data_IF_462635543886
#
_entry.id   IF_462635543886
#
_cell.length_a   1.000
_cell.length_b   1.000
_cell.length_c   1.000
_cell.angle_alpha   90.00
_cell.angle_beta   90.00
_cell.angle_gamma   90.00
#
_symmetry.space_group_name_H-M   'P 1'
#
loop_
_entity.id
_entity.type
_entity.pdbx_description
1 polymer ?
#
# COMPACT_ATOMS: atom_id res chain seq x y z
N UNK A 1 -32.76 55.17 40.04
CA UNK A 1 -31.42 54.58 40.47
C UNK A 1 -30.86 53.36 40.49
N UNK A 2 -30.37 52.36 39.44
CA UNK A 2 -29.13 52.76 38.86
C UNK A 2 -29.09 51.29 37.94
N UNK A 3 -28.78 51.63 36.63
CA UNK A 3 -28.44 50.76 35.69
C UNK A 3 -27.24 49.22 36.14
N UNK A 4 -27.91 48.53 36.25
CA UNK A 4 -26.18 47.34 35.52
C UNK A 4 -26.78 46.75 34.25
N UNK A 5 -25.95 47.09 33.03
CA UNK A 5 -25.89 46.48 32.12
C UNK A 5 -24.43 45.15 32.14
N UNK A 6 -25.29 44.38 32.49
CA UNK A 6 -24.23 42.63 32.23
C UNK A 6 -23.87 42.93 30.84
N UNK A 7 -22.76 43.11 30.72
CA UNK A 7 -21.89 42.44 29.44
C UNK A 7 -21.60 41.21 29.35
N UNK A 8 -21.55 40.66 27.54
CA UNK A 8 -21.22 39.64 27.22
C UNK A 8 -20.06 39.13 27.56
N UNK A 9 -20.37 38.27 27.32
CA UNK A 9 -18.79 36.91 26.86
C UNK A 9 -18.95 35.62 26.50
N UNK A 10 -19.67 36.02 25.42
CA UNK A 10 -19.63 34.52 24.66
C UNK A 10 -18.10 33.63 24.70
N UNK A 11 -17.88 32.33 25.07
CA UNK A 11 -16.65 31.66 24.86
C UNK A 11 -16.63 31.14 23.46
N UNK A 12 -16.19 31.91 22.99
CA UNK A 12 -14.75 31.41 21.49
C UNK A 12 -15.30 29.99 20.98
N UNK A 13 -15.69 30.11 20.47
CA UNK A 13 -16.51 29.00 19.26
C UNK A 13 -15.28 29.35 17.72
N UNK A 14 -14.34 30.23 17.50
CA UNK A 14 -14.18 30.54 16.76
C UNK A 14 -12.41 29.91 16.61
N UNK A 15 -12.22 29.26 17.61
CA UNK A 15 -10.86 28.67 17.42
C UNK A 15 -10.60 27.04 17.43
N UNK A 16 -11.57 26.71 17.61
CA UNK A 16 -12.21 24.84 17.31
C UNK A 16 -12.75 24.26 16.41
N UNK A 17 -12.87 25.49 15.38
CA UNK A 17 -13.33 24.85 13.61
C UNK A 17 -12.54 25.03 12.84
N UNK A 18 -11.27 25.99 13.20
CA UNK A 18 -10.10 26.02 12.12
C UNK A 18 -8.94 24.39 12.42
N UNK A 19 -9.04 23.82 13.50
CA UNK A 19 -8.14 22.60 14.06
C UNK A 19 -8.80 21.30 13.38
N UNK A 20 -9.61 21.71 11.91
CA UNK A 20 -10.12 20.30 11.18
C UNK A 20 -10.09 19.77 10.35
N UNK A 21 -8.74 20.20 9.61
CA UNK A 21 -8.89 20.24 7.99
C UNK A 21 -6.88 20.32 7.57
N UNK A 22 -6.29 20.77 8.40
CA UNK A 22 -4.78 20.70 7.73
C UNK A 22 -3.94 19.38 8.12
N UNK A 23 -4.63 18.46 7.62
CA UNK A 23 -3.83 17.49 6.83
C UNK A 23 -2.31 17.64 6.71
N UNK A 24 -1.13 17.54 7.29
CA UNK A 24 -0.16 17.93 7.23
C UNK A 24 0.76 17.56 5.85
N UNK A 25 1.33 18.37 5.15
CA UNK A 25 2.03 18.64 3.85
C UNK A 25 2.74 16.89 3.63
N UNK A 26 3.42 16.20 4.78
CA UNK A 26 3.68 14.79 5.07
C UNK A 26 2.86 13.70 4.51
N UNK A 27 1.54 13.86 4.70
CA UNK A 27 0.62 12.55 5.06
C UNK A 27 0.44 12.65 3.71
N UNK A 28 -0.10 13.87 3.13
CA UNK A 28 0.00 14.18 1.31
C UNK A 28 0.97 13.15 0.51
N UNK A 29 2.01 13.99 0.76
CA UNK A 29 3.10 13.16 -0.09
C UNK A 29 3.59 12.12 -0.02
N UNK A 30 2.95 11.17 1.56
CA UNK A 30 3.42 9.62 1.80
C UNK A 30 2.28 8.81 1.41
N UNK A 31 1.13 9.43 1.07
CA UNK A 31 0.02 9.09 -0.02
C UNK A 31 0.30 8.78 -1.70
N UNK A 32 0.96 9.86 -1.78
CA UNK A 32 1.42 9.95 -3.36
C UNK A 32 2.66 8.93 -3.42
N UNK A 33 3.62 8.31 -2.63
CA UNK A 33 4.64 8.22 -2.65
C UNK A 33 4.35 6.42 -2.22
N UNK A 34 3.42 6.55 -1.36
CA UNK A 34 2.37 4.54 -1.21
C UNK A 34 2.22 4.04 -2.49
N UNK A 35 1.41 5.33 -3.27
CA UNK A 35 0.70 4.60 -4.84
C UNK A 35 1.85 4.76 -5.32
N UNK A 36 2.44 5.17 -5.55
CA UNK A 36 3.98 5.01 -7.11
C UNK A 36 4.52 3.88 -6.43
N UNK A 37 4.85 3.65 -5.60
CA UNK A 37 5.20 2.39 -4.70
C UNK A 37 4.53 1.07 -5.36
N UNK A 38 2.94 0.76 -5.01
CA UNK A 38 1.99 -0.48 -5.80
C UNK A 38 2.55 -0.43 -6.91
N UNK A 39 2.50 1.11 -7.83
CA UNK A 39 2.80 0.47 -8.84
C UNK A 39 4.37 -0.10 -9.65
N UNK A 40 5.29 0.19 -9.23
CA UNK A 40 6.56 0.04 -9.10
C UNK A 40 6.57 -1.82 -8.66
N UNK A 41 5.80 -1.73 -7.40
CA UNK A 41 6.02 -3.13 -7.01
C UNK A 41 5.57 -3.95 -8.07
N UNK A 42 4.41 -3.83 -8.37
CA UNK A 42 3.51 -4.48 -9.90
C UNK A 42 4.63 -4.66 -10.81
N UNK A 43 5.87 -3.52 -11.22
CA UNK A 43 6.34 -3.87 -12.37
C UNK A 43 7.38 -4.81 -12.12
N UNK A 44 8.08 -4.83 -10.67
CA UNK A 44 8.90 -5.61 -10.13
C UNK A 44 8.03 -6.89 -10.28
N UNK A 45 7.44 -7.48 -9.57
CA UNK A 45 6.53 -8.47 -9.75
C UNK A 45 6.31 -9.17 -10.97
N UNK A 46 5.97 -8.41 -11.89
CA UNK A 46 6.44 -9.25 -13.28
C UNK A 46 7.80 -9.53 -14.43
N UNK A 47 8.96 -8.64 -13.66
CA UNK A 47 10.37 -8.50 -13.64
C UNK A 47 10.48 -10.21 -13.11
N UNK A 48 10.39 -10.01 -11.87
CA UNK A 48 10.51 -11.58 -11.64
C UNK A 48 9.75 -12.60 -12.47
N UNK A 49 8.45 -12.75 -12.46
CA UNK A 49 8.11 -13.55 -13.26
C UNK A 49 8.68 -14.17 -14.52
N UNK A 50 8.98 -12.56 -15.19
CA UNK A 50 9.81 -12.56 -16.79
C UNK A 50 10.98 -13.81 -15.89
N UNK A 51 12.17 -13.16 -15.22
CA UNK A 51 13.38 -13.67 -15.09
C UNK A 51 13.02 -15.68 -14.56
N UNK A 52 12.11 -15.94 -13.93
CA UNK A 52 11.40 -17.40 -13.69
C UNK A 52 11.53 -17.79 -15.17
N UNK A 53 10.95 -16.94 -16.48
CA UNK A 53 10.55 -17.67 -17.74
C UNK A 53 11.84 -17.86 -18.25
N UNK A 54 12.83 -16.78 -18.50
CA UNK A 54 13.98 -16.89 -18.89
C UNK A 54 15.20 -17.89 -18.10
N UNK A 55 14.99 -18.57 -16.63
CA UNK A 55 15.72 -19.35 -16.18
C UNK A 55 14.60 -20.83 -16.96
N UNK A 56 13.56 -20.66 -16.96
CA UNK A 56 12.73 -22.26 -17.40
C UNK A 56 13.06 -22.21 -18.94
N UNK A 57 13.15 -21.37 -19.76
CA UNK A 57 12.77 -21.90 -21.12
C UNK A 57 14.21 -20.70 -22.48
N UNK A 58 15.25 -20.25 -21.36
CA UNK A 58 16.02 -19.93 -21.99
C UNK A 58 17.88 -20.41 -21.44
N UNK A 59 18.30 -19.96 -19.91
CA UNK A 59 19.45 -20.76 -19.61
C UNK A 59 18.86 -20.68 -18.23
N UNK A 60 19.48 -21.76 -17.59
CA UNK A 60 19.25 -22.12 -16.53
C UNK A 60 19.93 -21.41 -15.24
N UNK A 61 21.34 -20.72 -15.57
CA UNK A 61 21.37 -19.83 -14.89
C UNK A 61 21.45 -18.41 -14.85
N UNK A 62 20.06 -18.12 -15.24
CA UNK A 62 19.29 -16.98 -15.07
C UNK A 62 18.44 -17.58 -13.25
N UNK A 63 18.33 -18.43 -12.74
CA UNK A 63 17.76 -18.52 -11.37
C UNK A 63 18.50 -17.82 -10.82
N UNK A 64 19.90 -17.55 -10.57
CA UNK A 64 20.88 -16.75 -10.22
C UNK A 64 20.56 -15.03 -10.24
N UNK A 65 19.80 -14.74 -11.83
CA UNK A 65 19.34 -13.10 -11.54
C UNK A 65 17.81 -13.29 -10.47
N UNK A 66 16.97 -14.15 -10.91
CA UNK A 66 15.70 -14.42 -10.34
C UNK A 66 15.37 -14.72 -8.53
N UNK A 67 16.74 -15.39 -8.16
CA UNK A 67 16.76 -15.49 -6.06
C UNK A 67 17.17 -14.18 -6.34
N UNK A 68 18.39 -13.77 -6.99
CA UNK A 68 19.13 -12.27 -6.18
C UNK A 68 17.89 -10.95 -6.63
N UNK A 69 17.10 -11.07 -7.33
CA UNK A 69 16.19 -9.56 -7.63
C UNK A 69 14.85 -10.09 -6.53
N UNK A 70 14.69 -11.17 -6.06
CA UNK A 70 13.34 -11.17 -4.81
C UNK A 70 13.66 -11.23 -3.65
N UNK A 71 14.86 -10.29 -3.14
CA UNK A 71 15.18 -9.75 -1.85
C UNK A 71 14.58 -7.74 -2.37
N UNK A 72 14.94 -7.44 -3.49
CA UNK A 72 13.87 -6.01 -3.85
C UNK A 72 12.32 -6.22 -3.73
N UNK A 73 11.89 -7.29 -3.73
CA UNK A 73 10.79 -7.63 -3.49
C UNK A 73 10.27 -7.40 -2.18
N UNK A 74 11.04 -8.29 -1.29
CA UNK A 74 10.78 -7.79 0.37
C UNK A 74 10.83 -6.60 0.79
N UNK A 75 11.64 -5.70 0.22
CA UNK A 75 12.07 -4.60 1.02
C UNK A 75 10.93 -3.89 0.50
N UNK A 76 10.15 -3.72 -1.03
CA UNK A 76 9.40 -3.05 -1.76
C UNK A 76 7.98 -3.47 -0.51
N UNK A 77 7.69 -4.64 -0.07
CA UNK A 77 6.57 -5.19 0.47
C UNK A 77 6.43 -4.32 2.07
N UNK A 78 7.58 -4.53 2.68
CA UNK A 78 7.94 -3.58 4.32
C UNK A 78 7.69 -2.18 3.86
N UNK A 79 8.21 -1.76 3.10
CA UNK A 79 8.38 -0.19 2.80
C UNK A 79 6.99 0.21 2.30
N UNK A 80 6.28 -0.67 1.85
CA UNK A 80 5.00 -0.42 1.63
C UNK A 80 3.77 -0.55 2.85
N UNK A 81 4.01 -1.58 3.70
CA UNK A 81 3.54 -1.83 4.49
C UNK A 81 3.75 -0.21 5.53
N UNK A 82 4.99 0.03 6.27
CA UNK A 82 5.73 0.98 6.72
C UNK A 82 4.81 2.47 6.24
N UNK A 83 4.80 3.02 4.82
CA UNK A 83 4.44 3.77 4.65
C UNK A 83 3.17 3.62 4.51
N UNK A 84 2.33 2.82 4.53
CA UNK A 84 0.45 2.66 4.72
C UNK A 84 0.12 3.42 6.07
N UNK A 85 1.15 3.12 7.32
CA UNK A 85 0.41 4.05 8.28
C UNK A 85 1.14 5.59 8.14
N UNK A 86 2.84 5.77 7.88
CA UNK A 86 2.91 7.05 7.81
C UNK A 86 1.89 7.66 6.82
N UNK A 87 1.12 7.77 5.89
CA UNK A 87 0.09 8.00 5.15
C UNK A 87 -1.35 8.08 5.48
N UNK A 88 -1.46 7.74 7.06
CA UNK A 88 -2.41 7.57 7.75
C UNK A 88 -3.52 6.80 7.02
N UNK A 89 -3.36 5.60 5.92
CA UNK A 89 -4.64 4.81 5.75
C UNK A 89 -5.60 4.51 6.20
N UNK A 90 -6.97 3.83 5.94
CA UNK A 90 -7.96 3.24 6.70
C UNK A 90 -7.57 1.79 7.34
N UNK A 91 -8.35 1.23 7.73
CA UNK A 91 -7.32 0.13 8.65
C UNK A 91 -7.66 -1.21 7.07
N UNK A 92 -8.65 -1.24 6.90
CA UNK A 92 -8.74 -1.58 5.38
C UNK A 92 -7.37 -1.54 4.67
N UNK A 93 -6.94 -0.81 3.96
CA UNK A 93 -5.48 -0.74 3.52
C UNK A 93 -4.21 -0.85 3.95
N UNK A 94 -4.37 -0.79 5.25
CA UNK A 94 -2.98 -1.68 5.98
C UNK A 94 -3.26 -2.56 6.06
N UNK A 95 -4.29 -3.92 6.59
CA UNK A 95 -4.83 -5.11 6.38
C UNK A 95 -3.84 -5.36 5.13
N UNK A 96 -4.57 -4.49 3.71
CA UNK A 96 -4.12 -5.12 2.53
C UNK A 96 -2.63 -5.24 2.33
N UNK A 97 -1.88 -3.85 2.83
CA UNK A 97 -0.61 -4.25 2.63
C UNK A 97 0.31 -5.23 3.47
N UNK A 98 -0.40 -5.11 4.85
CA UNK A 98 -0.02 -6.43 5.69
C UNK A 98 -0.50 -7.79 4.85
N UNK A 99 -1.59 -8.28 3.91
CA UNK A 99 -1.46 -9.61 3.00
C UNK A 99 -0.55 -9.13 2.39
N UNK A 100 -0.38 -8.03 1.74
CA UNK A 100 1.13 -8.74 0.31
C UNK A 100 2.36 -8.85 0.69
N UNK A 101 2.41 -8.77 2.18
CA UNK A 101 3.67 -8.98 3.18
C UNK A 101 3.56 -10.40 3.33
N UNK A 102 2.83 -10.75 3.94
CA UNK A 102 2.43 -12.65 3.87
C UNK A 102 2.20 -13.22 3.12
N UNK A 103 1.82 -12.51 2.07
CA UNK A 103 1.61 -13.45 0.43
C UNK A 103 3.54 -13.55 0.09
N UNK A 104 4.07 -12.87 0.03
CA UNK A 104 5.77 -12.75 0.00
C UNK A 104 6.13 -13.66 1.17
N UNK A 105 5.52 -13.91 1.86
CA UNK A 105 5.99 -14.64 2.91
C UNK A 105 6.10 -16.30 2.30
N UNK A 106 5.06 -16.16 2.54
CA UNK A 106 4.34 -17.70 1.63
C UNK A 106 5.02 -17.94 0.45
N UNK A 107 5.02 -17.12 -0.47
CA UNK A 107 6.72 -17.40 -1.25
C UNK A 107 7.56 -18.00 -1.28
N UNK A 108 7.76 -17.31 -0.26
CA UNK A 108 9.50 -17.74 0.01
C UNK A 108 9.27 -19.23 1.07
N UNK A 109 8.42 -19.28 1.62
CA UNK A 109 8.27 -20.50 2.34
C UNK A 109 8.40 -21.49 1.15
N UNK A 110 7.28 -21.63 0.35
CA UNK A 110 7.22 -22.71 -0.53
C UNK A 110 8.07 -22.83 -1.59
N UNK A 111 9.05 -22.43 -1.54
CA UNK A 111 10.23 -22.42 -2.47
C UNK A 111 11.11 -23.35 -1.55
N UNK A 112 11.00 -23.16 -0.09
CA UNK A 112 11.59 -23.99 1.13
C UNK A 112 11.43 -25.54 1.31
N UNK A 113 9.85 -25.55 0.79
CA UNK A 113 9.67 -27.35 1.29
C UNK A 113 9.82 -28.20 0.84
N UNK A 114 10.29 -29.30 1.63
CA UNK A 114 10.56 -30.58 0.80
C UNK A 114 9.96 -31.39 0.06
N UNK A 115 10.65 -31.99 -0.80
CA UNK A 115 10.25 -32.53 -1.93
C UNK A 115 9.05 -33.79 -1.89
N UNK A 116 9.25 -33.70 -0.69
CA UNK A 116 8.05 -35.00 -0.47
C UNK A 116 6.62 -34.30 -0.46
N UNK A 117 6.28 -32.92 -0.18
CA UNK A 117 5.26 -32.13 -0.08
C UNK A 117 5.30 -31.27 -1.56
N UNK A 118 6.27 -31.42 -2.74
CA UNK A 118 5.80 -30.35 -3.91
C UNK A 118 5.60 -29.82 -4.87
N UNK A 119 3.94 -30.43 -4.32
CA UNK A 119 3.00 -30.20 -5.11
C UNK A 119 2.35 -28.58 -3.97
N UNK A 120 2.80 -28.50 -3.02
CA UNK A 120 2.87 -26.98 -2.69
C UNK A 120 4.05 -26.14 -2.68
N UNK A 121 4.97 -27.03 -3.24
CA UNK A 121 5.75 -26.06 -3.69
C UNK A 121 5.92 -25.08 -5.13
N UNK A 122 4.48 -26.27 -5.70
CA UNK A 122 3.96 -25.67 -6.99
C UNK A 122 2.83 -24.32 -6.77
N UNK A 123 2.75 -24.12 -5.56
CA UNK A 123 1.81 -23.05 -5.16
C UNK A 123 2.60 -21.54 -5.51
N UNK A 124 3.68 -21.84 -5.46
CA UNK A 124 4.78 -20.43 -6.01
C UNK A 124 4.21 -19.74 -6.76
N UNK A 125 4.01 -19.79 -7.95
CA UNK A 125 3.59 -19.11 -9.30
C UNK A 125 1.99 -18.87 -8.81
N UNK A 126 1.34 -19.49 -8.44
CA UNK A 126 -0.06 -18.86 -8.01
C UNK A 126 -0.47 -18.10 -6.82
N UNK A 127 0.92 -17.80 -5.43
CA UNK A 127 1.13 -16.77 -4.97
C UNK A 127 1.59 -15.76 -5.52
N UNK A 128 2.33 -15.75 -6.39
CA UNK A 128 2.83 -14.50 -7.44
C UNK A 128 1.51 -13.72 -8.23
N UNK A 129 0.94 -14.74 -8.68
CA UNK A 129 -0.02 -14.05 -9.32
C UNK A 129 -1.01 -13.74 -8.70
N UNK A 130 -1.28 -14.06 -7.24
CA UNK A 130 -2.20 -13.36 -5.91
C UNK A 130 -1.46 -12.18 -5.70
N UNK A 131 0.07 -12.12 -5.35
CA UNK A 131 0.42 -10.53 -5.03
C UNK A 131 0.58 -9.57 -6.14
N UNK A 132 0.20 -10.30 -7.25
CA UNK A 132 0.28 -9.38 -8.18
C UNK A 132 -0.88 -8.40 -8.47
N UNK A 133 -1.73 -9.45 -8.33
CA UNK A 133 -3.81 -8.96 -8.22
C UNK A 133 -3.59 -7.95 -7.19
N UNK A 134 -3.55 -8.13 -6.28
CA UNK A 134 -3.58 -7.82 -5.37
C UNK A 134 -3.04 -6.44 -5.09
N UNK A 135 -1.97 -6.40 -5.63
CA UNK A 135 -1.18 -4.88 -5.80
C UNK A 135 -1.75 -3.96 -6.61
N UNK A 136 -2.10 -4.80 -7.62
CA UNK A 136 -2.94 -4.05 -8.80
C UNK A 136 -4.52 -3.17 -8.04
N UNK A 137 -4.88 -4.21 -7.23
CA UNK A 137 -6.34 -3.48 -6.84
C UNK A 137 -6.19 -2.66 -5.14
N UNK A 138 -4.96 -2.96 -5.31
CA UNK A 138 -4.84 -2.02 -3.75
C UNK A 138 -4.77 -0.52 -4.48
N UNK A 139 -3.61 -0.11 -5.78
CA UNK A 139 -3.32 0.97 -6.05
C UNK A 139 -4.64 1.05 -6.73
N UNK A 140 -5.37 0.56 -7.53
CA UNK A 140 -6.75 0.95 -7.75
C UNK A 140 -8.06 1.95 -6.82
N UNK A 141 -7.79 0.77 -5.64
CA UNK A 141 -8.60 1.56 -4.52
C UNK A 141 -8.38 2.81 -4.07
N UNK A 142 -6.50 2.97 -4.06
CA UNK A 142 -6.61 4.01 -3.32
C UNK A 142 -6.53 5.33 -4.29
N UNK A 143 -6.92 4.76 -5.62
CA UNK A 143 -7.10 5.49 -6.66
C UNK A 143 -8.62 6.36 -6.64
N UNK A 144 -9.27 5.52 -5.90
CA UNK A 144 -10.79 5.35 -6.14
C UNK A 144 -10.55 6.25 -4.49
N UNK A 145 -10.49 6.19 -3.69
CA UNK A 145 -10.84 6.69 -2.38
C UNK A 145 -10.19 8.69 -2.68
N UNK A 146 -9.25 8.42 -3.52
CA UNK A 146 -8.90 10.03 -3.75
C UNK A 146 -9.65 10.91 -4.57
N UNK A 147 -10.34 10.13 -5.53
CA UNK A 147 -11.39 10.55 -6.53
C UNK A 147 -12.94 10.85 -5.50
N UNK A 148 -13.26 9.85 -4.82
CA UNK A 148 -14.56 10.07 -4.11
C UNK A 148 -14.13 11.75 -3.14
N UNK A 149 -13.29 11.40 -2.25
CA UNK A 149 -13.01 12.87 -1.45
C UNK A 149 -12.69 14.16 -2.00
N UNK A 150 -12.24 14.14 -3.67
CA UNK A 150 -12.44 15.19 -4.10
C UNK A 150 -13.56 15.75 -4.79
N UNK A 151 -14.17 14.70 -5.10
CA UNK A 151 -15.82 15.09 -5.38
C UNK A 151 -16.65 16.03 -4.20
N UNK A 152 -16.26 14.88 -3.25
CA UNK A 152 -17.40 15.32 -1.88
C UNK A 152 -16.85 16.76 -1.60
N UNK A 153 -15.86 17.46 -1.84
CA UNK A 153 -14.93 18.36 -1.33
C UNK A 153 -15.17 19.00 -2.23
N UNK A 154 -15.95 19.35 -3.78
CA UNK A 154 -16.28 20.34 -4.99
C UNK A 154 -17.62 20.31 -4.60
N UNK A 155 -18.37 19.29 -4.36
CA UNK A 155 -19.99 19.37 -3.94
C UNK A 155 -20.31 20.33 -2.86
N UNK A 156 -19.50 20.74 -1.43
CA UNK A 156 -19.68 21.08 0.04
C UNK A 156 -19.31 22.24 -0.33
N UNK A 157 -18.71 23.02 -1.37
CA UNK A 157 -17.97 24.52 -2.09
C UNK A 157 -18.74 25.27 -2.65
N UNK A 158 -20.00 24.66 -3.04
CA UNK A 158 -21.40 25.23 -3.86
C UNK A 158 -22.24 25.76 -3.82
#
# INVERSE_FOLDING_TARGET
MSNLSVNRSEPEVGHQAEEITNVSPLVVRARLVFNAMLRIFAICILIQVFLAGLALFWDPAQWASHTGFARTLIIFSILILVISFIARLPRSLRLRSAGLLGIIILIAVSVKLPSGIGYLSALHPVLALMLFFGTVSLARRTDALKKEKKQESAEQSR
#
